data_IF_447858051995
#
_entry.id   IF_447858051995
#
_cell.length_a   1.000
_cell.length_b   1.000
_cell.length_c   1.000
_cell.angle_alpha   90.00
_cell.angle_beta   90.00
_cell.angle_gamma   90.00
#
_symmetry.space_group_name_H-M   'P 1'
#
loop_
_entity.id
_entity.type
_entity.pdbx_description
1 polymer ?
#
# COMPACT_ATOMS: atom_id res chain seq x y z
N UNK A 1 6.07 13.48 27.62
CA UNK A 1 6.72 13.93 26.30
C UNK A 1 6.18 13.53 25.06
N UNK A 2 6.61 12.32 24.39
CA UNK A 2 6.21 11.60 23.61
C UNK A 2 4.64 10.96 23.24
N UNK A 3 4.27 10.25 24.51
CA UNK A 3 2.89 9.67 24.94
C UNK A 3 1.61 10.94 24.60
N UNK A 4 1.94 12.27 25.41
CA UNK A 4 1.70 13.54 25.78
C UNK A 4 1.16 13.97 23.98
N UNK A 5 2.02 13.84 23.10
CA UNK A 5 1.84 14.12 22.36
C UNK A 5 1.03 13.11 21.12
N UNK A 6 1.10 12.41 21.25
CA UNK A 6 -0.10 10.91 20.65
C UNK A 6 -1.34 11.24 21.17
N UNK A 7 -1.32 11.11 21.97
CA UNK A 7 -2.72 11.65 23.19
C UNK A 7 -3.36 12.54 22.27
N UNK A 8 -2.97 13.61 21.99
CA UNK A 8 -3.03 14.94 21.34
C UNK A 8 -3.50 14.81 20.14
N UNK A 9 -2.65 13.55 19.40
CA UNK A 9 -2.90 13.49 17.60
C UNK A 9 -3.81 12.97 18.06
N UNK A 10 -4.05 11.53 18.97
CA UNK A 10 -5.15 10.96 18.46
C UNK A 10 -6.73 11.69 18.82
N UNK A 11 -6.80 12.58 19.52
CA UNK A 11 -7.95 13.17 20.22
C UNK A 11 -8.22 14.30 18.68
N UNK A 12 -7.22 14.71 18.26
CA UNK A 12 -7.42 15.70 17.09
C UNK A 12 -8.04 14.62 15.86
N UNK A 13 -7.41 13.60 15.43
CA UNK A 13 -8.52 12.72 14.51
C UNK A 13 -9.52 12.36 15.24
N UNK A 14 -9.75 11.66 15.97
CA UNK A 14 -11.85 11.50 17.13
C UNK A 14 -12.63 13.01 16.84
N UNK A 15 -12.06 14.07 16.74
CA UNK A 15 -12.79 15.42 16.77
C UNK A 15 -12.74 15.36 14.90
N UNK A 16 -12.09 15.37 14.40
CA UNK A 16 -12.26 15.83 12.81
C UNK A 16 -12.81 14.81 11.97
N UNK A 17 -12.32 12.94 12.45
CA UNK A 17 -12.99 12.36 11.75
C UNK A 17 -14.64 11.49 12.46
N UNK A 18 -15.23 12.23 13.47
CA UNK A 18 -15.96 11.98 13.95
C UNK A 18 -17.55 12.37 13.06
N UNK A 19 -18.38 11.98 12.36
CA UNK A 19 -19.40 12.69 11.59
C UNK A 19 -20.84 13.21 12.29
N UNK A 20 -20.57 12.83 14.18
CA UNK A 20 -21.20 13.55 14.95
C UNK A 20 -20.82 15.05 15.33
N UNK A 21 -19.69 15.13 14.92
CA UNK A 21 -19.41 16.18 15.29
C UNK A 21 -19.11 17.50 14.90
N UNK A 22 -18.99 18.75 14.34
CA UNK A 22 -19.28 19.60 13.79
C UNK A 22 -17.58 20.52 13.12
N UNK A 23 -16.48 19.36 13.80
CA UNK A 23 -15.27 19.96 13.38
C UNK A 23 -14.79 19.71 12.15
N UNK A 24 -14.42 20.55 10.96
CA UNK A 24 -14.33 20.78 10.04
C UNK A 24 -12.91 19.17 9.70
N UNK A 25 -12.90 18.81 8.82
CA UNK A 25 -11.47 17.61 8.06
C UNK A 25 -10.42 18.19 7.41
N UNK A 26 -9.90 18.88 8.04
CA UNK A 26 -8.43 18.88 7.17
C UNK A 26 -7.25 17.68 7.02
N UNK A 27 -8.04 17.76 5.72
CA UNK A 27 -7.07 16.08 5.60
C UNK A 27 -5.45 16.18 5.16
N UNK A 28 -4.69 17.73 4.63
CA UNK A 28 -3.24 17.52 4.81
C UNK A 28 -2.72 17.92 6.61
N UNK A 29 -3.75 18.32 7.22
CA UNK A 29 -2.82 18.35 8.51
C UNK A 29 -2.72 16.42 8.83
N UNK A 30 -4.04 16.23 8.55
CA UNK A 30 -4.07 14.45 9.32
C UNK A 30 -2.87 13.76 7.93
N UNK A 31 -2.63 14.02 7.03
CA UNK A 31 -2.08 13.36 6.31
C UNK A 31 -0.47 13.38 6.97
N UNK A 32 -0.10 14.92 7.22
CA UNK A 32 1.16 15.56 7.80
C UNK A 32 1.19 14.44 9.01
N UNK A 33 0.42 14.17 9.88
CA UNK A 33 0.59 13.57 10.94
C UNK A 33 1.21 11.83 10.72
N UNK A 34 -0.14 11.55 9.96
CA UNK A 34 0.50 9.98 9.30
C UNK A 34 1.96 9.99 8.53
N UNK A 35 2.22 10.50 8.09
CA UNK A 35 3.42 11.02 7.07
C UNK A 35 4.52 11.18 8.00
N UNK A 36 3.92 11.01 9.24
CA UNK A 36 5.73 11.64 10.00
C UNK A 36 5.33 10.23 11.29
N UNK A 37 4.89 9.00 11.06
CA UNK A 37 4.69 8.11 11.54
C UNK A 37 3.69 7.88 12.72
N UNK A 38 2.52 8.54 12.90
CA UNK A 38 1.40 8.36 13.11
C UNK A 38 -0.02 7.21 12.89
N UNK A 39 0.23 6.36 13.48
CA UNK A 39 -0.85 5.46 13.28
C UNK A 39 -1.80 4.98 14.47
N UNK A 40 -2.57 4.60 13.99
CA UNK A 40 -4.37 3.96 15.16
C UNK A 40 -5.01 3.33 14.33
N UNK A 41 -4.98 1.59 15.02
CA UNK A 41 -5.71 1.00 14.67
C UNK A 41 -6.92 0.88 14.96
N UNK A 42 -7.74 1.94 16.10
CA UNK A 42 -8.88 2.30 16.25
C UNK A 42 -9.31 3.49 15.13
N UNK A 43 -8.54 4.59 14.24
CA UNK A 43 -8.93 5.10 13.72
C UNK A 43 -8.83 4.82 11.95
N UNK A 44 -7.79 3.85 11.71
CA UNK A 44 -7.57 3.48 10.38
C UNK A 44 -8.37 3.37 9.68
N UNK A 45 -9.98 2.61 9.56
CA UNK A 45 -10.86 2.54 8.71
C UNK A 45 -11.04 4.16 8.27
N UNK A 46 -11.19 5.24 9.50
CA UNK A 46 -11.32 6.48 8.99
C UNK A 46 -10.74 7.47 8.08
N UNK A 47 -9.17 7.14 8.46
CA UNK A 47 -8.19 7.89 7.77
C UNK A 47 -8.30 7.24 6.69
N UNK A 48 -8.19 6.04 6.00
CA UNK A 48 -8.22 5.26 5.13
C UNK A 48 -9.47 6.02 4.09
N UNK A 49 -10.76 5.42 4.63
CA UNK A 49 -11.33 6.66 3.47
C UNK A 49 -11.21 7.55 3.42
N UNK A 50 -10.74 8.57 4.63
CA UNK A 50 -10.43 10.25 3.78
C UNK A 50 -9.40 9.93 2.68
N UNK A 51 -8.19 9.23 2.77
CA UNK A 51 -7.36 9.42 2.16
C UNK A 51 -7.19 8.95 0.91
N UNK A 52 -8.28 7.79 0.38
CA UNK A 52 -8.88 7.31 -0.83
C UNK A 52 -10.44 7.97 -1.01
N UNK A 53 -10.84 8.78 -0.84
CA UNK A 53 -11.79 9.77 -0.72
C UNK A 53 -13.25 9.02 -0.99
N UNK A 54 -13.22 8.24 -0.04
CA UNK A 54 -14.59 7.55 0.51
C UNK A 54 -14.95 8.14 2.26
N UNK A 55 -14.99 9.46 2.26
CA UNK A 55 -15.06 10.26 3.38
C UNK A 55 -16.33 11.25 3.29
N UNK A 56 -17.15 11.64 3.53
CA UNK A 56 -17.87 12.29 3.72
C UNK A 56 -17.90 13.43 4.29
N UNK A 57 -17.16 14.89 3.27
CA UNK A 57 -16.69 15.28 4.10
C UNK A 57 -18.07 16.51 4.48
N UNK A 58 -19.22 16.61 4.32
CA UNK A 58 -20.27 16.73 4.33
C UNK A 58 -20.96 16.28 5.46
N UNK A 59 -20.49 16.36 6.74
CA UNK A 59 -20.64 15.34 7.54
C UNK A 59 -22.73 15.16 7.92
N UNK A 60 -23.25 16.22 7.75
CA UNK A 60 -24.58 16.50 8.28
C UNK A 60 -25.54 15.37 7.41
N UNK A 61 -24.59 15.06 6.40
CA UNK A 61 -25.03 14.48 5.07
C UNK A 61 -24.45 12.79 4.85
N UNK A 62 -23.82 12.67 6.07
CA UNK A 62 -23.15 11.05 6.17
C UNK A 62 -23.78 9.65 5.98
N UNK A 63 -24.88 9.99 6.53
CA UNK A 63 -25.85 8.71 6.32
C UNK A 63 -26.48 8.21 5.50
N UNK A 64 -26.74 9.57 4.61
CA UNK A 64 -27.30 9.83 3.14
C UNK A 64 -26.30 9.27 2.26
N UNK A 65 -24.91 9.48 2.35
CA UNK A 65 -23.75 9.29 1.26
C UNK A 65 -23.97 7.65 1.46
N UNK A 66 -23.39 7.42 2.50
CA UNK A 66 -23.21 5.88 2.82
C UNK A 66 -24.52 5.11 2.24
N UNK A 67 -25.73 5.59 2.59
CA UNK A 67 -26.69 4.82 2.05
C UNK A 67 -26.79 4.31 0.87
N UNK A 68 -26.71 5.70 0.26
CA UNK A 68 -26.60 5.71 -1.64
C UNK A 68 -25.60 4.52 -1.90
N UNK A 69 -24.08 4.68 -1.25
CA UNK A 69 -23.49 3.72 -1.76
C UNK A 69 -23.22 2.07 -1.50
N UNK A 70 -24.29 1.97 -0.62
CA UNK A 70 -25.25 0.61 -0.09
C UNK A 70 -25.95 0.01 -1.35
N UNK A 71 -26.68 1.29 -1.28
CA UNK A 71 -27.99 0.88 -2.49
C UNK A 71 -27.55 0.71 -4.45
N UNK A 72 -26.36 1.37 -4.35
CA UNK A 72 -25.76 1.43 -5.43
C UNK A 72 -24.78 -0.19 -5.42
N UNK A 73 -24.29 -0.20 -4.80
CA UNK A 73 -23.30 -1.52 -4.52
C UNK A 73 -24.51 -3.35 -4.79
N UNK A 74 -25.59 -2.84 -4.13
CA UNK A 74 -26.77 -3.52 -4.06
C UNK A 74 -26.74 -4.19 -5.36
N UNK A 75 -26.88 -3.23 -6.45
CA UNK A 75 -27.65 -3.36 -8.17
C UNK A 75 -26.91 -3.50 -8.72
N UNK A 76 -25.30 -3.97 -8.39
CA UNK A 76 -24.21 -4.11 -9.18
C UNK A 76 -24.20 -5.88 -9.42
N UNK A 77 -24.96 -5.96 -11.17
CA UNK A 77 -24.73 -7.68 -11.25
C UNK A 77 -23.17 -8.03 -11.12
N UNK A 78 -23.42 -9.39 -10.75
CA UNK A 78 -22.55 -10.22 -10.56
C UNK A 78 -22.02 -11.32 -11.59
N UNK A 79 -20.98 -11.63 -12.24
CA UNK A 79 -20.68 -12.48 -13.44
C UNK A 79 -19.88 -13.39 -12.67
N UNK A 80 -19.70 -14.69 -13.03
CA UNK A 80 -19.28 -15.65 -12.95
C UNK A 80 -17.36 -15.74 -13.83
N UNK A 81 -16.65 -15.68 -12.83
CA UNK A 81 -15.17 -15.35 -13.14
C UNK A 81 -14.35 -17.24 -12.67
N UNK A 82 -13.85 -17.64 -13.51
CA UNK A 82 -13.22 -19.09 -13.56
C UNK A 82 -11.80 -18.32 -12.48
N UNK A 83 -11.30 -17.80 -12.98
CA UNK A 83 -9.87 -17.34 -12.83
C UNK A 83 -9.69 -16.58 -11.42
N UNK A 84 -10.90 -15.93 -10.85
CA UNK A 84 -10.92 -15.36 -9.96
C UNK A 84 -11.52 -16.54 -8.58
N UNK A 85 -12.21 -17.69 -9.42
CA UNK A 85 -12.36 -18.88 -8.41
C UNK A 85 -11.23 -19.82 -8.10
N UNK A 86 -10.29 -20.22 -9.02
CA UNK A 86 -8.68 -20.55 -9.04
C UNK A 86 -7.78 -19.96 -7.96
N UNK A 87 -8.04 -18.21 -8.14
CA UNK A 87 -6.91 -17.79 -7.25
C UNK A 87 -7.54 -17.66 -6.26
N UNK A 88 -8.91 -17.60 -5.47
CA UNK A 88 -9.77 -17.77 -3.77
C UNK A 88 -9.11 -19.04 -3.40
N UNK A 89 -9.05 -20.33 -4.23
CA UNK A 89 -8.80 -21.54 -4.06
C UNK A 89 -7.48 -21.73 -3.70
N UNK A 90 -6.18 -20.88 -4.10
CA UNK A 90 -4.89 -21.18 -4.30
C UNK A 90 -4.70 -19.83 -3.27
N UNK A 91 -5.19 -18.83 -2.49
CA UNK A 91 -4.75 -17.75 -1.64
C UNK A 91 -4.63 -18.55 -0.56
N UNK A 92 -3.21 -18.81 0.05
CA UNK A 92 -3.64 -19.30 1.62
C UNK A 92 -3.92 -18.63 2.73
N UNK A 93 -3.83 -17.48 2.37
CA UNK A 93 -4.86 -16.77 3.83
C UNK A 93 -6.47 -16.60 4.04
N UNK A 94 -6.97 -17.25 2.51
CA UNK A 94 -8.34 -17.40 2.52
C UNK A 94 -8.64 -18.89 2.35
N UNK A 95 -7.69 -19.99 1.91
CA UNK A 95 -7.71 -21.28 2.32
C UNK A 95 -8.30 -21.42 3.92
N UNK A 96 -8.98 -23.00 3.92
CA UNK A 96 -9.52 -23.27 5.15
C UNK A 96 -8.20 -23.60 6.09
N UNK A 97 -8.45 -22.82 7.29
CA UNK A 97 -7.41 -22.92 8.14
C UNK A 97 -6.39 -21.78 8.19
N UNK A 98 -6.95 -20.83 7.26
CA UNK A 98 -5.97 -19.48 6.58
C UNK A 98 -6.48 -18.68 7.75
N UNK A 99 -5.47 -17.63 8.02
CA UNK A 99 -5.92 -16.19 8.72
C UNK A 99 -7.00 -15.66 8.73
N UNK A 100 -7.45 -15.53 7.14
CA UNK A 100 -8.82 -14.66 6.48
C UNK A 100 -9.66 -15.74 6.03
N UNK A 101 -9.96 -16.93 6.24
CA UNK A 101 -10.59 -17.78 5.75
C UNK A 101 -12.03 -17.17 5.58
N UNK A 102 -12.70 -16.49 6.51
CA UNK A 102 -13.97 -16.30 6.78
C UNK A 102 -14.13 -14.84 5.93
N UNK A 103 -13.86 -14.40 5.24
CA UNK A 103 -13.65 -13.32 4.51
C UNK A 103 -13.66 -13.71 2.77
N UNK A 104 -13.61 -15.33 2.79
CA UNK A 104 -13.64 -15.64 1.52
C UNK A 104 -14.52 -15.06 0.15
N UNK A 105 -15.95 -14.75 1.13
CA UNK A 105 -17.10 -14.80 0.62
C UNK A 105 -17.19 -13.32 0.04
N UNK A 106 -16.73 -12.50 0.81
CA UNK A 106 -16.24 -11.08 0.61
C UNK A 106 -15.67 -10.87 -0.52
N UNK A 107 -14.66 -10.97 -0.12
CA UNK A 107 -13.78 -11.00 -1.01
C UNK A 107 -14.07 -11.70 -2.75
N UNK A 108 -14.70 -12.60 -2.51
CA UNK A 108 -15.07 -12.57 -3.85
C UNK A 108 -16.08 -11.93 -4.11
N UNK A 109 -17.04 -11.03 -3.49
CA UNK A 109 -18.26 -10.85 -4.05
C UNK A 109 -17.56 -9.21 -4.52
N UNK A 110 -16.76 -8.91 -3.75
CA UNK A 110 -15.82 -7.39 -4.03
C UNK A 110 -15.41 -7.26 -4.96
N UNK A 111 -14.47 -8.51 -5.84
CA UNK A 111 -13.74 -8.44 -6.73
C UNK A 111 -14.80 -8.87 -8.30
N UNK A 112 -15.92 -9.65 -7.89
CA UNK A 112 -16.75 -9.92 -9.16
C UNK A 112 -17.85 -8.42 -9.42
N UNK A 113 -18.06 -7.41 -8.33
CA UNK A 113 -18.75 -6.37 -8.39
C UNK A 113 -17.79 -5.20 -9.30
N UNK A 114 -16.97 -5.32 -8.51
CA UNK A 114 -15.41 -4.43 -9.11
C UNK A 114 -14.93 -4.62 -10.68
N UNK A 115 -15.00 -6.03 -11.00
CA UNK A 115 -14.61 -6.69 -12.37
C UNK A 115 -16.16 -6.26 -13.24
N UNK A 116 -17.43 -6.03 -12.81
CA UNK A 116 -18.64 -6.17 -13.55
C UNK A 116 -18.79 -4.55 -13.83
N UNK A 117 -18.01 -3.56 -12.88
CA UNK A 117 -18.09 -1.93 -13.02
C UNK A 117 -17.19 -1.62 -13.75
N UNK A 118 -15.83 -2.34 -13.65
CA UNK A 118 -15.03 -2.50 -14.35
C UNK A 118 -14.46 -2.83 -16.06
N UNK A 119 -15.18 -3.04 -16.34
CA UNK A 119 -14.79 -4.16 -17.57
C UNK A 119 -13.64 -4.22 -18.50
N UNK A 120 -13.02 -3.39 -18.16
CA UNK A 120 -11.94 -2.92 -18.82
C UNK A 120 -10.49 -3.18 -18.95
N UNK A 121 -10.37 -3.21 -17.06
CA UNK A 121 -9.55 -4.05 -16.50
C UNK A 121 -9.77 -5.34 -16.03
N UNK A 122 -10.95 -5.31 -15.46
CA UNK A 122 -11.51 -6.66 -15.10
C UNK A 122 -10.83 -7.23 -13.84
N UNK A 123 -10.64 -8.58 -13.02
CA UNK A 123 -9.82 -9.07 -12.55
C UNK A 123 -8.59 -9.21 -12.86
N UNK A 124 -7.54 -9.39 -11.87
CA UNK A 124 -6.07 -9.06 -12.20
C UNK A 124 -5.55 -10.07 -11.13
N UNK A 125 -4.88 -11.03 -11.60
CA UNK A 125 -4.19 -11.80 -10.36
C UNK A 125 -3.43 -11.11 -9.42
N UNK A 126 -3.44 -11.11 -7.94
CA UNK A 126 -3.12 -10.10 -7.08
C UNK A 126 -4.25 -9.18 -6.68
N UNK A 127 -5.08 -8.70 -7.45
CA UNK A 127 -6.27 -7.93 -6.58
C UNK A 127 -6.80 -8.87 -5.10
N UNK A 128 -6.73 -9.97 -5.03
CA UNK A 128 -6.97 -10.79 -3.88
C UNK A 128 -6.33 -9.86 -2.34
N UNK A 129 -5.01 -10.29 -2.49
CA UNK A 129 -4.38 -9.51 -1.41
C UNK A 129 -4.66 -8.39 -1.23
N UNK A 130 -4.99 -7.43 -2.29
CA UNK A 130 -5.23 -5.90 -1.80
C UNK A 130 -6.41 -6.00 -1.17
N UNK A 131 -7.58 -6.57 -1.82
CA UNK A 131 -8.75 -6.54 -1.06
C UNK A 131 -9.05 -7.08 0.06
N UNK A 132 -8.39 -7.73 0.37
CA UNK A 132 -7.83 -8.79 2.14
C UNK A 132 -7.54 -7.58 3.26
N UNK A 133 -6.72 -6.51 2.47
CA UNK A 133 -6.09 -5.92 3.86
C UNK A 133 -7.22 -5.00 3.79
N UNK A 134 -7.91 -4.30 2.50
CA UNK A 134 -9.45 -3.26 2.97
C UNK A 134 -10.44 -4.20 3.57
N UNK A 135 -10.43 -5.08 3.43
CA UNK A 135 -11.75 -5.66 4.07
C UNK A 135 -11.30 -5.65 5.36
N UNK A 136 -9.95 -6.30 6.04
CA UNK A 136 -9.84 -5.97 7.10
C UNK A 136 -9.37 -5.19 7.94
N UNK A 137 -9.24 -4.46 7.58
CA UNK A 137 -8.89 -2.91 8.41
C UNK A 137 -10.90 -2.38 8.17
N UNK A 138 -11.71 -2.65 7.63
CA UNK A 138 -12.99 -1.93 7.41
C UNK A 138 -13.75 -3.24 8.75
N UNK A 139 -13.67 -4.34 8.63
CA UNK A 139 -14.26 -5.76 9.32
C UNK A 139 -13.62 -5.33 10.82
N UNK A 140 -12.26 -4.81 11.17
CA UNK A 140 -11.61 -4.61 12.79
C UNK A 140 -12.06 -3.49 13.04
N UNK A 141 -12.68 -2.78 12.67
CA UNK A 141 -13.26 -1.03 12.98
C UNK A 141 -14.51 -1.41 14.28
N UNK A 142 -13.80 -0.64 15.41
CA UNK A 142 -14.20 -0.25 16.74
C UNK A 142 -15.74 0.47 15.99
N UNK A 143 -16.84 -0.17 15.19
CA UNK A 143 -17.99 1.04 14.43
C UNK A 143 -18.87 -0.24 14.17
N UNK A 144 -20.21 -0.86 14.62
CA UNK A 144 -20.55 -1.85 13.91
C UNK A 144 -21.35 -0.94 12.66
N UNK A 145 -21.98 0.10 12.36
CA UNK A 145 -22.55 0.33 11.23
C UNK A 145 -21.40 -0.10 10.19
N UNK A 146 -20.07 0.16 10.24
CA UNK A 146 -19.22 0.16 9.27
C UNK A 146 -18.80 -1.17 9.13
N UNK A 147 -18.65 -1.98 10.46
CA UNK A 147 -18.06 -3.73 9.79
C UNK A 147 -19.38 -4.31 9.58
N UNK A 148 -20.84 -4.05 9.58
CA UNK A 148 -21.79 -4.28 9.26
C UNK A 148 -21.73 -4.30 7.55
N UNK A 149 -21.80 -3.31 6.84
CA UNK A 149 -20.98 -3.02 5.66
C UNK A 149 -19.68 -2.99 5.19
N UNK A 150 -19.23 -4.12 5.83
CA UNK A 150 -17.48 -3.83 6.03
C UNK A 150 -16.82 -4.51 4.10
N UNK A 151 -18.16 -5.11 3.42
CA UNK A 151 -17.42 -5.64 2.35
C UNK A 151 -18.35 -4.55 1.08
N UNK A 152 -19.02 -3.31 1.58
CA UNK A 152 -19.40 -2.51 0.91
C UNK A 152 -17.86 -1.06 0.82
N UNK A 153 -17.34 -0.94 2.19
CA UNK A 153 -16.77 0.04 2.61
C UNK A 153 -15.78 -0.60 1.65
N UNK A 154 -15.19 -2.02 1.61
CA UNK A 154 -13.97 -1.94 0.93
C UNK A 154 -14.10 -2.08 -0.46
N UNK A 155 -15.01 -2.48 -0.93
CA UNK A 155 -15.12 -2.17 -2.20
C UNK A 155 -15.02 -1.08 -2.57
N UNK A 156 -15.33 0.04 -2.26
CA UNK A 156 -15.02 1.30 -2.65
C UNK A 156 -13.65 1.95 -2.51
N UNK A 157 -13.20 1.61 -1.00
CA UNK A 157 -11.70 1.58 -1.54
C UNK A 157 -10.75 0.82 -2.04
N UNK A 158 -10.77 -0.48 -2.24
CA UNK A 158 -10.54 -1.49 -3.34
C UNK A 158 -10.80 -0.51 -4.77
N UNK A 159 -11.45 -0.20 -5.17
CA UNK A 159 -12.65 0.67 -6.37
C UNK A 159 -11.40 1.97 -6.58
N UNK A 160 -11.26 3.02 -5.41
CA UNK A 160 -10.84 3.91 -5.58
C UNK A 160 -8.99 3.95 -5.76
N UNK A 161 -8.76 3.05 -5.30
CA UNK A 161 -7.05 2.74 -4.89
C UNK A 161 -6.58 2.09 -6.81
N UNK A 162 -7.65 1.20 -6.81
CA UNK A 162 -7.41 0.73 -8.69
C UNK A 162 -7.48 1.81 -9.43
N UNK A 163 -8.45 2.53 -9.17
CA UNK A 163 -8.54 3.88 -10.14
C UNK A 163 -7.62 4.51 -10.41
N UNK A 164 -6.80 4.85 -9.22
CA UNK A 164 -5.38 5.91 -9.44
C UNK A 164 -4.08 4.46 -10.21
N UNK A 165 -4.12 3.25 -10.09
CA UNK A 165 -3.29 2.26 -10.76
C UNK A 165 -3.90 1.99 -12.08
N UNK A 166 -5.03 2.26 -12.77
CA UNK A 166 -5.45 1.69 -13.97
C UNK A 166 -4.53 1.71 -14.68
N UNK A 167 -4.20 2.52 -15.24
CA UNK A 167 -2.77 2.65 -16.40
C UNK A 167 -1.36 1.60 -16.31
N UNK A 168 -1.76 0.68 -15.15
CA UNK A 168 -0.33 -0.17 -14.58
C UNK A 168 -1.37 -1.56 -14.59
N UNK A 169 -2.62 -1.10 -15.12
CA UNK A 169 -3.48 -2.84 -15.27
C UNK A 169 -3.97 -2.59 -16.95
N UNK A 170 -3.42 -1.86 -17.82
CA UNK A 170 -3.89 -1.60 -19.33
C UNK A 170 -2.96 -2.28 -20.42
N UNK A 171 -3.25 -2.94 -20.33
CA UNK A 171 -1.75 -3.73 -21.71
C UNK A 171 -1.48 -2.49 -22.28
N UNK A 172 -2.65 -1.79 -23.10
CA UNK A 172 -2.16 -0.60 -23.89
C UNK A 172 -1.42 0.36 -23.94
N UNK A 173 -1.08 0.62 -22.18
CA UNK A 173 -0.19 1.73 -21.58
C UNK A 173 1.06 0.77 -20.89
N UNK A 174 1.50 -0.38 -21.13
CA UNK A 174 2.53 -1.14 -20.16
C UNK A 174 3.70 -0.51 -21.05
N UNK A 175 3.67 -0.07 -21.97
CA UNK A 175 5.41 0.55 -22.15
C UNK A 175 5.11 2.25 -21.94
N UNK A 176 4.15 2.98 -21.60
CA UNK A 176 3.83 3.85 -20.91
C UNK A 176 4.70 4.52 -19.74
N UNK A 177 5.23 5.60 -20.09
CA UNK A 177 5.61 6.39 -18.32
C UNK A 177 5.03 5.73 -17.23
N UNK A 178 3.67 6.26 -17.06
CA UNK A 178 2.61 5.64 -15.88
C UNK A 178 2.26 4.91 -15.95
N UNK A 179 2.54 3.61 -17.23
CA UNK A 179 2.19 2.42 -17.08
C UNK A 179 3.28 1.37 -16.02
N UNK A 180 3.03 0.34 -16.40
CA UNK A 180 3.61 -0.63 -15.56
C UNK A 180 5.55 -0.82 -15.83
N UNK A 181 5.63 -0.91 -17.07
CA UNK A 181 7.23 -0.34 -17.37
C UNK A 181 7.90 0.50 -17.14
N UNK A 182 6.95 1.75 -17.61
CA UNK A 182 7.37 3.06 -16.93
C UNK A 182 7.31 3.25 -15.40
N UNK A 183 6.35 2.46 -14.78
CA UNK A 183 7.29 2.25 -13.55
C UNK A 183 8.29 1.41 -12.75
N UNK A 184 8.67 0.70 -13.74
CA UNK A 184 9.46 -0.33 -12.84
C UNK A 184 10.77 0.37 -13.64
N UNK A 185 11.02 1.08 -14.60
CA UNK A 185 12.13 2.03 -15.19
C UNK A 185 12.13 2.90 -14.08
N UNK A 186 11.46 3.47 -13.81
CA UNK A 186 11.26 4.92 -12.95
C UNK A 186 11.94 4.14 -11.10
N UNK A 187 11.67 2.43 -11.12
CA UNK A 187 12.49 2.15 -9.87
C UNK A 187 14.36 1.92 -10.13
N UNK A 188 14.51 1.45 -10.94
CA UNK A 188 16.05 1.51 -11.36
C UNK A 188 16.15 2.79 -12.10
N UNK A 189 15.94 3.98 -12.66
CA UNK A 189 16.40 5.17 -12.57
C UNK A 189 16.66 5.99 -11.15
N UNK A 190 15.67 5.67 -9.95
CA UNK A 190 15.78 6.08 -8.65
C UNK A 190 17.29 5.64 -8.12
N UNK A 191 17.29 4.34 -8.63
CA UNK A 191 18.55 3.79 -8.11
C UNK A 191 20.24 4.16 -9.16
N UNK A 192 19.88 4.53 -10.60
CA UNK A 192 20.85 5.04 -11.33
C UNK A 192 20.94 6.43 -10.29
N UNK A 193 19.87 7.56 -10.17
CA UNK A 193 20.07 8.72 -9.61
C UNK A 193 21.03 8.68 -7.66
N UNK A 194 20.90 7.56 -7.19
CA UNK A 194 20.76 7.54 -5.56
C UNK A 194 22.02 6.19 -5.40
N UNK A 195 21.98 5.74 -6.14
CA UNK A 195 23.54 4.52 -6.04
C UNK A 195 24.13 3.72 -7.64
N UNK A 196 24.83 4.85 -7.99
CA UNK A 196 24.93 4.38 -9.73
C UNK A 196 25.88 3.32 -9.66
N UNK A 197 26.65 3.00 -8.77
CA UNK A 197 27.63 1.67 -9.00
C UNK A 197 26.80 0.54 -8.98
N UNK A 198 25.59 0.72 -8.01
CA UNK A 198 24.73 -0.79 -7.80
C UNK A 198 23.95 -0.74 -9.00
N UNK A 199 23.26 0.48 -9.52
CA UNK A 199 22.38 0.52 -10.82
C UNK A 199 23.47 -0.28 -12.36
N UNK A 200 24.94 0.24 -12.24
CA UNK A 200 25.73 0.25 -13.30
C UNK A 200 26.25 -1.73 -13.15
N UNK A 201 26.19 -2.41 -12.02
CA UNK A 201 26.30 -3.80 -11.37
C UNK A 201 25.02 -4.42 -12.00
N UNK A 202 23.79 -3.81 -11.53
CA UNK A 202 22.53 -4.36 -12.34
C UNK A 202 22.84 -4.49 -13.46
N UNK A 203 23.17 -3.46 -14.15
CA UNK A 203 23.01 -3.45 -15.71
C UNK A 203 23.38 -4.44 -16.46
N UNK A 204 24.88 -4.85 -15.62
CA UNK A 204 26.07 -5.66 -16.32
C UNK A 204 25.31 -7.29 -16.09
N UNK A 205 24.62 -7.14 -15.23
CA UNK A 205 24.22 -8.88 -14.32
C UNK A 205 22.96 -8.85 -15.64
N UNK A 206 21.86 -7.74 -16.01
CA UNK A 206 20.83 -7.91 -16.90
C UNK A 206 19.50 -7.82 -16.05
N UNK A 207 19.82 -7.71 -14.72
CA UNK A 207 18.72 -7.31 -13.48
C UNK A 207 17.22 -6.03 -14.09
N UNK A 208 18.17 -5.27 -14.22
CA UNK A 208 17.33 -4.35 -15.28
C UNK A 208 16.23 -4.37 -16.16
N UNK A 209 16.51 -5.68 -16.81
CA UNK A 209 15.94 -6.04 -18.02
C UNK A 209 15.08 -7.17 -17.61
N UNK A 210 14.79 -6.95 -16.44
CA UNK A 210 13.86 -8.06 -15.46
C UNK A 210 12.60 -7.41 -15.05
N UNK A 211 11.43 -8.05 -14.94
CA UNK A 211 9.61 -7.55 -14.29
C UNK A 211 9.68 -7.98 -12.97
N UNK A 212 11.25 -8.01 -12.07
CA UNK A 212 10.62 -8.38 -10.80
C UNK A 212 10.03 -7.53 -10.00
N UNK A 213 10.78 -6.33 -10.10
CA UNK A 213 9.49 -5.24 -8.89
C UNK A 213 7.84 -4.70 -9.62
N UNK A 214 7.70 -5.94 -10.05
CA UNK A 214 6.31 -5.79 -10.99
C UNK A 214 5.02 -6.16 -9.94
N UNK A 215 5.32 -6.98 -9.23
CA UNK A 215 4.84 -7.37 -7.86
C UNK A 215 4.75 -6.76 -6.91
N UNK A 216 5.74 -6.09 -6.86
CA UNK A 216 5.70 -5.34 -5.39
C UNK A 216 4.88 -3.57 -5.40
N UNK A 217 4.61 -3.45 -6.33
CA UNK A 217 4.08 -2.08 -7.12
C UNK A 217 2.50 -2.34 -7.68
N UNK A 218 2.47 -3.58 -8.82
CA UNK A 218 0.65 -4.12 -8.72
C UNK A 218 0.04 -4.51 -7.58
N UNK A 219 0.85 -5.32 -6.24
CA UNK A 219 0.27 -5.04 -5.02
C UNK A 219 0.81 -4.48 -4.13
N UNK A 220 0.97 -3.36 -4.23
CA UNK A 220 1.43 -2.80 -3.04
C UNK A 220 2.47 -3.10 -2.10
N UNK A 221 3.31 -3.90 -2.12
CA UNK A 221 4.11 -4.96 -1.21
C UNK A 221 3.32 -5.92 -0.64
N UNK A 222 1.88 -6.08 -0.64
CA UNK A 222 1.01 -7.12 0.23
C UNK A 222 2.04 -8.75 0.04
N UNK A 223 2.91 -8.86 -0.46
CA UNK A 223 3.33 -9.99 -0.09
C UNK A 223 4.64 -10.39 0.07
N UNK A 224 5.00 -9.36 0.00
CA UNK A 224 6.58 -9.37 0.82
C UNK A 224 6.35 -8.61 2.89
N UNK A 225 5.43 -7.55 2.81
CA UNK A 225 5.09 -7.55 4.15
C UNK A 225 4.18 -8.24 4.98
N UNK A 226 4.26 -8.92 6.09
CA UNK A 226 3.58 -9.22 7.08
C UNK A 226 1.96 -8.26 6.95
N UNK A 227 1.09 -8.35 7.97
CA UNK A 227 -0.43 -7.94 8.23
C UNK A 227 0.26 -6.81 9.33
N UNK A 228 0.95 -6.26 9.71
CA UNK A 228 1.23 -5.18 10.68
C UNK A 228 1.73 -4.40 10.10
N UNK A 229 3.00 -4.72 9.20
CA UNK A 229 3.94 -3.94 8.08
C UNK A 229 3.16 -3.66 7.27
N UNK A 230 2.44 -4.08 6.24
CA UNK A 230 1.48 -4.05 5.46
C UNK A 230 0.42 -2.35 5.87
N UNK A 231 -0.15 -2.53 6.85
CA UNK A 231 -0.84 -1.64 7.65
C UNK A 231 -0.04 -0.30 7.61
N UNK A 232 0.92 -0.69 8.29
CA UNK A 232 2.04 0.73 8.77
C UNK A 232 2.51 1.41 7.23
N UNK A 233 2.97 0.22 6.60
CA UNK A 233 3.01 1.34 5.06
C UNK A 233 2.41 1.48 4.44
N UNK A 234 0.80 1.14 4.08
CA UNK A 234 -0.03 1.73 3.76
C UNK A 234 -0.71 3.22 4.25
N UNK A 235 -0.71 3.04 5.34
CA UNK A 235 -0.76 4.45 6.68
C UNK A 235 -0.09 5.29 5.69
N UNK A 236 1.05 5.27 6.24
CA UNK A 236 1.91 6.10 5.04
C UNK A 236 2.37 6.47 3.43
N UNK A 237 1.50 5.42 3.10
CA UNK A 237 1.41 5.35 1.44
C UNK A 237 0.09 6.36 1.27
N UNK A 238 -1.09 5.62 1.90
CA UNK A 238 -2.57 7.08 1.46
C UNK A 238 -1.89 8.22 1.86
N UNK A 239 -1.32 8.78 3.06
CA UNK A 239 -0.70 9.69 3.14
C UNK A 239 0.14 11.06 2.25
N UNK A 240 0.78 10.08 1.69
CA UNK A 240 1.73 10.84 0.75
C UNK A 240 0.82 11.05 -0.62
N UNK A 241 0.68 12.43 -0.86
CA UNK A 241 -0.17 12.98 -1.96
C UNK A 241 0.87 12.61 -3.32
N UNK A 242 2.22 12.04 -3.63
CA UNK A 242 2.92 11.35 -4.46
C UNK A 242 3.20 9.50 -3.99
N UNK A 243 1.97 9.24 -3.79
CA UNK A 243 2.53 7.74 -2.90
C UNK A 243 2.65 7.08 -4.19
N UNK A 244 2.70 6.74 -5.40
CA UNK A 244 3.36 6.12 -6.11
C UNK A 244 4.63 6.08 -6.18
N UNK A 245 5.07 7.93 -6.19
CA UNK A 245 6.54 7.87 -6.00
C UNK A 245 7.53 7.60 -5.32
N UNK A 246 6.22 7.45 -3.92
CA UNK A 246 6.70 7.09 -2.80
C UNK A 246 7.11 5.18 -2.67
N UNK A 247 6.02 4.58 -3.47
CA UNK A 247 6.61 3.20 -3.67
C UNK A 247 7.34 2.81 -4.24
N UNK A 248 7.59 3.49 -5.24
CA UNK A 248 8.66 3.49 -6.40
C UNK A 248 9.93 3.62 -5.68
N UNK A 249 10.44 4.68 -4.66
CA UNK A 249 11.52 4.98 -3.42
C UNK A 249 11.58 3.35 -2.37
N UNK A 250 10.49 3.24 -2.17
CA UNK A 250 10.57 2.18 -1.19
C UNK A 250 11.24 1.01 -1.80
N UNK A 251 10.74 0.73 -3.14
CA UNK A 251 11.21 -0.35 -4.04
C UNK A 251 12.85 -0.19 -4.31
N UNK A 252 13.45 1.06 -4.50
CA UNK A 252 14.53 1.15 -4.79
C UNK A 252 15.24 0.81 -3.91
N UNK A 253 14.75 1.26 -2.42
CA UNK A 253 15.48 1.10 -1.24
C UNK A 253 15.48 -0.36 -0.74
N UNK A 254 14.39 -1.35 -0.56
CA UNK A 254 14.44 -2.62 -0.85
C UNK A 254 16.15 -3.12 -1.89
N UNK A 255 15.81 -2.73 -2.79
CA UNK A 255 16.65 -3.24 -3.88
C UNK A 255 18.69 -3.04 -3.14
N UNK A 256 18.22 -1.74 -2.79
CA UNK A 256 19.75 -1.39 -2.29
C UNK A 256 20.10 -1.95 -0.62
N UNK A 257 18.96 -2.32 -0.13
CA UNK A 257 19.42 -3.67 0.97
C UNK A 257 19.87 -4.75 0.33
N UNK A 258 19.60 -5.23 -0.72
CA UNK A 258 20.48 -6.12 -0.72
C UNK A 258 21.84 -6.03 -1.65
N UNK A 259 21.83 -4.96 -1.65
CA UNK A 259 23.62 -4.09 -2.37
C UNK A 259 24.56 -4.97 -2.51
N UNK A 260 24.89 -5.91 -1.06
CA UNK A 260 26.23 -6.90 -1.01
C UNK A 260 26.09 -7.81 -1.83
N UNK A 261 24.93 -8.47 -1.49
CA UNK A 261 24.53 -9.86 -2.90
C UNK A 261 24.35 -9.20 -3.99
N UNK A 262 23.86 -7.84 -4.23
CA UNK A 262 24.21 -7.59 -5.91
C UNK A 262 25.23 -7.57 -6.47
N UNK A 263 26.46 -6.79 -5.86
CA UNK A 263 27.75 -6.52 -6.07
C UNK A 263 28.34 -7.99 -6.07
N UNK A 264 28.12 -9.08 -5.22
CA UNK A 264 29.01 -10.64 -5.38
C UNK A 264 28.81 -11.98 -5.83
N UNK A 265 27.11 -11.62 -6.30
CA UNK A 265 26.62 -13.08 -6.89
C UNK A 265 25.97 -12.81 -8.70
N UNK A 266 26.02 -13.90 -8.57
CA UNK A 266 25.43 -13.88 -10.05
C UNK A 266 24.12 -13.20 -10.21
N UNK A 267 23.56 -13.46 -12.16
CA UNK A 267 21.99 -13.28 -11.98
C UNK A 267 21.42 -14.03 -11.28
N UNK A 268 21.59 -15.19 -11.71
CA UNK A 268 20.28 -16.09 -10.88
C UNK A 268 19.85 -15.79 -9.16
N UNK A 269 21.23 -15.95 -8.22
CA UNK A 269 21.42 -16.05 -6.74
C UNK A 269 20.75 -14.62 -6.23
N UNK A 270 21.22 -13.35 -7.54
CA UNK A 270 20.19 -11.97 -7.08
C UNK A 270 19.26 -12.17 -7.00
N UNK A 271 18.79 -12.68 -8.26
CA UNK A 271 17.07 -12.92 -8.75
C UNK A 271 16.37 -13.79 -7.09
N UNK A 272 17.30 -14.61 -7.06
CA UNK A 272 16.62 -15.44 -5.64
C UNK A 272 16.54 -14.64 -4.75
N UNK A 273 17.70 -13.25 -4.22
CA UNK A 273 17.25 -12.89 -3.11
C UNK A 273 16.32 -12.02 -3.49
N UNK A 274 16.65 -11.34 -4.46
CA UNK A 274 15.47 -10.19 -4.87
C UNK A 274 13.92 -10.81 -4.19
N UNK A 275 13.84 -11.73 -5.08
CA UNK A 275 12.12 -12.36 -4.93
C UNK A 275 12.15 -13.00 -3.08
N UNK A 276 13.28 -12.90 -2.17
CA UNK A 276 12.77 -13.47 -1.11
C UNK A 276 12.96 -12.49 0.17
N UNK A 277 13.15 -11.74 -0.04
CA UNK A 277 14.10 -10.60 0.80
C UNK A 277 14.37 -10.69 2.26
N UNK A 278 13.64 -11.47 2.84
CA UNK A 278 13.84 -11.93 4.34
C UNK A 278 13.42 -10.61 5.45
N UNK A 279 13.69 -10.79 6.66
CA UNK A 279 12.94 -9.72 7.56
C UNK A 279 13.34 -8.27 7.29
N UNK A 280 12.73 -7.13 7.17
CA UNK A 280 12.96 -6.24 6.69
C UNK A 280 12.11 -5.04 7.62
N UNK A 281 13.38 -4.26 8.69
CA UNK A 281 12.22 -3.01 9.05
C UNK A 281 11.82 -2.13 8.25
N UNK A 282 11.22 -1.63 8.87
CA UNK A 282 10.24 -0.15 8.27
C UNK A 282 10.61 0.98 8.73
N UNK A 283 10.71 1.06 9.92
CA UNK A 283 11.67 1.85 10.43
C UNK A 283 13.14 2.56 9.49
N UNK A 284 13.63 1.99 9.03
CA UNK A 284 14.81 1.65 7.94
C UNK A 284 14.61 2.18 6.58
N UNK A 285 13.26 1.49 6.20
CA UNK A 285 12.86 1.92 4.84
C UNK A 285 12.63 3.37 4.96
N UNK A 286 11.38 3.79 5.72
CA UNK A 286 11.14 5.62 6.36
C UNK A 286 12.16 6.52 6.56
N UNK A 287 13.35 5.53 7.02
CA UNK A 287 13.73 6.50 7.57
C UNK A 287 15.24 6.85 6.35
N UNK A 288 15.41 6.05 5.54
CA UNK A 288 15.88 6.08 4.29
C UNK A 288 15.34 7.00 3.20
N UNK A 289 14.08 6.60 3.02
CA UNK A 289 13.27 7.18 1.75
C UNK A 289 12.81 8.87 1.80
N UNK A 290 12.82 9.25 3.13
CA UNK A 290 12.32 10.50 4.17
C UNK A 290 13.73 11.55 3.10
N UNK A 291 14.98 10.50 3.66
CA UNK A 291 15.62 11.69 3.22
C UNK A 291 16.39 11.37 1.75
N UNK A 292 16.32 10.46 1.13
CA UNK A 292 16.51 10.65 -0.54
C UNK A 292 15.51 11.18 -1.40
N UNK A 293 14.07 10.96 -0.91
CA UNK A 293 13.16 11.54 -1.73
C UNK A 293 13.22 12.98 -1.81
N UNK A 294 13.93 13.50 -0.62
CA UNK A 294 13.49 14.95 -1.14
C UNK A 294 14.79 15.97 -1.15
N UNK A 295 16.30 15.00 -1.00
CA UNK A 295 17.15 15.96 -1.09
C UNK A 295 18.11 14.79 -1.84
N UNK A 296 19.12 15.45 -2.55
CA UNK A 296 20.40 15.17 -3.42
C UNK A 296 21.20 14.25 -2.64
N UNK A 297 21.32 13.34 -1.44
CA UNK A 297 21.91 12.40 -0.86
C UNK A 297 21.45 11.21 -1.48
N UNK A 298 22.83 10.05 -1.68
CA UNK A 298 22.50 8.95 -2.13
C UNK A 298 22.82 7.86 -0.82
N UNK A 299 22.37 6.23 -1.30
CA UNK A 299 21.75 5.68 -0.16
C UNK A 299 22.69 5.63 0.39
N UNK A 300 23.79 5.36 0.18
CA UNK A 300 25.26 4.74 1.30
C UNK A 300 25.48 5.49 2.17
N UNK A 301 25.29 6.56 2.05
CA UNK A 301 25.43 8.23 2.78
C UNK A 301 24.32 7.86 4.09
N UNK A 302 23.21 7.99 3.42
CA UNK A 302 21.81 7.95 4.63
C UNK A 302 21.98 6.79 5.31
N UNK A 303 22.78 5.35 4.57
CA UNK A 303 22.48 4.25 5.75
C UNK A 303 23.18 4.57 6.28
N UNK A 304 24.78 4.90 6.20
CA UNK A 304 25.42 5.27 7.48
C UNK A 304 24.99 5.91 8.82
N UNK A 305 24.34 6.92 7.91
CA UNK A 305 24.15 7.77 9.07
C UNK A 305 22.68 7.24 9.93
N UNK A 306 22.10 6.39 9.14
CA UNK A 306 21.15 5.72 10.15
C UNK A 306 21.82 4.76 11.20
N UNK A 307 22.97 3.77 10.72
CA UNK A 307 23.61 2.86 11.10
C UNK A 307 24.32 4.18 12.82
N UNK A 308 24.83 5.07 12.38
CA UNK A 308 25.28 5.76 13.32
C UNK A 308 23.93 6.30 14.42
N UNK A 309 22.99 7.13 13.88
CA UNK A 309 21.87 7.14 14.72
C UNK A 309 21.34 5.55 15.87
N UNK A 310 21.22 4.50 14.75
CA UNK A 310 21.02 3.46 15.88
C UNK A 310 21.88 2.93 16.84
N UNK A 311 23.30 3.31 16.53
CA UNK A 311 24.77 2.83 17.58
C UNK A 311 24.43 3.84 18.69
N UNK A 312 24.37 5.21 18.58
CA UNK A 312 23.79 5.86 19.60
C UNK A 312 22.79 5.67 20.54
N UNK A 313 21.80 5.34 19.92
CA UNK A 313 20.28 5.27 21.29
C UNK A 313 20.63 3.92 21.44
N UNK A 314 21.30 2.91 21.22
CA UNK A 314 22.04 1.44 22.31
C UNK A 314 22.72 1.62 22.46
N UNK A 315 23.64 3.15 22.91
CA UNK A 315 24.56 3.11 24.01
C UNK A 315 24.06 4.10 25.14
N UNK A 316 22.88 4.66 25.14
CA UNK A 316 21.75 5.11 25.56
C UNK A 316 21.04 4.90 26.97
#
# INVERSE_FOLDING_TARGET
MFLDNKNAITNLFEEQLDLNNNVCVNELELKSYVSNGFSSDKLRHKYWMLFLNYFPLEKKSAMLYYKKHVEFYDQIEIKENEILEKDLLRTDCLIEGGRFCGYKNAIKIILLKYESVNQSIGYVQGMISIAVVFYNVIYSADDDTIKANAEVHAFYLFHNLIAELKECFTEKMDEDTVGISGRISRVFEILREKDILLHEEMEIKGLCKTTFPLKWILQLFTTVFDDIKILLLWDRLFADTERFDLLEYIAAVLIFFKREEIMNYDFNKCMFTLQNLGEIDLEKIFFIVDRVKNNDLNFQEVFQEYLAYKSYLVNK
#
